data_IF_790853023976
#
_entry.id   IF_790853023976
#
_cell.length_a   1.000
_cell.length_b   1.000
_cell.length_c   1.000
_cell.angle_alpha   90.00
_cell.angle_beta   90.00
_cell.angle_gamma   90.00
#
_symmetry.space_group_name_H-M   'P 1'
#
loop_
_entity.id
_entity.type
_entity.pdbx_description
1 polymer ?
#
# COMPACT_ATOMS: atom_id res chain seq x y z
N UNK A 1 4.00 13.30 -17.64
CA UNK A 1 2.83 13.47 -17.01
C UNK A 1 3.23 14.19 -15.92
N UNK A 2 2.70 15.28 -16.17
CA UNK A 2 2.58 16.34 -15.06
C UNK A 2 1.66 15.81 -14.03
N UNK A 3 2.64 16.21 -12.52
CA UNK A 3 2.81 15.35 -11.34
C UNK A 3 1.27 15.67 -10.86
N UNK A 4 0.46 16.87 -10.83
CA UNK A 4 -0.55 17.25 -10.49
C UNK A 4 -1.92 16.49 -11.62
N UNK A 5 -1.60 15.86 -12.79
CA UNK A 5 -2.57 15.20 -13.79
C UNK A 5 -2.51 13.86 -12.82
N UNK A 6 -2.07 13.15 -12.33
CA UNK A 6 -1.56 12.09 -11.33
C UNK A 6 -2.86 11.76 -10.42
N UNK A 7 -2.74 12.69 -9.73
CA UNK A 7 -3.63 12.56 -8.42
C UNK A 7 -5.27 12.55 -8.82
N UNK A 8 -5.26 13.30 -9.83
CA UNK A 8 -6.77 13.35 -10.70
C UNK A 8 -7.59 12.38 -10.77
N UNK A 9 -6.35 11.35 -10.87
CA UNK A 9 -7.37 10.15 -11.14
C UNK A 9 -7.68 8.91 -9.92
N UNK A 10 -7.20 9.72 -9.23
CA UNK A 10 -8.10 8.51 -7.92
C UNK A 10 -9.22 9.29 -7.68
N UNK A 11 -9.00 10.78 -7.73
CA UNK A 11 -10.43 11.32 -7.37
C UNK A 11 -11.51 11.01 -8.76
N UNK A 12 -11.14 10.87 -9.64
CA UNK A 12 -12.19 10.59 -11.07
C UNK A 12 -12.47 9.06 -10.66
N UNK A 13 -11.53 8.16 -10.22
CA UNK A 13 -11.85 6.86 -9.96
C UNK A 13 -13.17 6.53 -8.32
N UNK A 14 -12.33 7.38 -7.43
CA UNK A 14 -13.90 7.73 -6.60
C UNK A 14 -14.97 8.29 -6.72
N UNK A 15 -14.93 9.39 -7.50
CA UNK A 15 -16.24 9.56 -8.25
C UNK A 15 -17.08 8.76 -8.91
N UNK A 16 -17.07 7.91 -9.73
CA UNK A 16 -17.49 7.01 -10.40
C UNK A 16 -18.23 6.12 -9.63
N UNK A 17 -18.03 5.77 -7.96
CA UNK A 17 -18.09 4.89 -7.18
C UNK A 17 -19.40 5.20 -6.25
N UNK A 18 -20.70 4.90 -6.83
CA UNK A 18 -21.73 5.47 -6.51
C UNK A 18 -22.65 4.63 -5.54
N UNK A 19 -22.43 3.59 -5.63
CA UNK A 19 -23.11 2.68 -5.08
C UNK A 19 -21.90 1.33 -4.07
N UNK A 20 -22.18 0.47 -3.21
CA UNK A 20 -21.55 -0.23 -2.72
C UNK A 20 -21.53 -1.79 -3.29
N UNK A 21 -22.70 -1.81 -4.03
CA UNK A 21 -22.81 -2.89 -4.76
C UNK A 21 -21.37 -2.73 -5.86
N UNK A 22 -20.97 -1.88 -6.47
CA UNK A 22 -19.84 -1.79 -7.09
C UNK A 22 -18.28 -2.15 -6.92
N UNK A 23 -18.41 -1.19 -5.32
CA UNK A 23 -16.99 -1.99 -4.84
C UNK A 23 -17.05 -3.69 -4.25
N UNK A 24 -18.39 -4.26 -4.53
CA UNK A 24 -17.89 -5.59 -4.66
C UNK A 24 -17.45 -5.87 -6.11
N UNK A 25 -17.52 -5.28 -6.88
CA UNK A 25 -17.51 -5.80 -8.62
C UNK A 25 -16.15 -5.59 -8.69
N UNK A 26 -15.63 -4.41 -7.93
CA UNK A 26 -14.19 -3.67 -7.97
C UNK A 26 -13.67 -4.26 -7.00
N UNK A 27 -13.55 -4.97 -5.95
CA UNK A 27 -12.94 -5.97 -5.36
C UNK A 27 -12.95 -7.38 -5.64
N UNK A 28 -14.05 -8.14 -6.35
CA UNK A 28 -14.19 -9.30 -7.41
C UNK A 28 -13.01 -9.05 -8.77
N UNK A 29 -12.84 -8.38 -9.18
CA UNK A 29 -12.58 -7.88 -10.71
C UNK A 29 -10.73 -7.58 -10.38
N UNK A 30 -10.64 -6.82 -9.44
CA UNK A 30 -8.85 -6.98 -8.57
C UNK A 30 -8.53 -7.79 -8.02
N UNK A 31 -8.82 -9.11 -7.75
CA UNK A 31 -8.68 -10.60 -7.46
C UNK A 31 -8.65 -11.07 -8.86
N UNK A 32 -9.22 -10.86 -9.67
CA UNK A 32 -9.61 -11.80 -10.82
C UNK A 32 -8.28 -11.14 -11.93
N UNK A 33 -7.73 -10.13 -11.89
CA UNK A 33 -6.93 -9.66 -12.54
C UNK A 33 -5.65 -10.40 -12.28
N UNK A 34 -5.50 -10.12 -10.32
CA UNK A 34 -3.87 -10.23 -10.48
C UNK A 34 -3.82 -11.44 -10.48
N UNK A 35 -4.72 -12.56 -10.39
CA UNK A 35 -4.90 -14.27 -10.53
C UNK A 35 -4.82 -14.55 -12.09
N UNK A 36 -5.37 -14.10 -13.34
CA UNK A 36 -5.78 -14.33 -14.36
C UNK A 36 -4.40 -13.19 -15.37
N UNK A 37 -3.86 -12.08 -14.84
CA UNK A 37 -2.72 -11.37 -15.70
C UNK A 37 -1.72 -12.30 -14.94
N UNK A 38 -1.39 -12.67 -13.86
CA UNK A 38 -0.29 -12.21 -13.22
C UNK A 38 0.38 -13.68 -12.40
N UNK A 39 -0.86 -14.94 -12.08
CA UNK A 39 -1.08 -15.57 -11.35
C UNK A 39 -0.35 -15.91 -10.16
N UNK A 40 -0.85 -14.62 -9.16
CA UNK A 40 -0.96 -14.35 -8.09
C UNK A 40 -1.72 -15.38 -7.42
N UNK A 41 -1.14 -15.81 -6.11
CA UNK A 41 -2.22 -17.06 -4.96
C UNK A 41 -2.74 -16.37 -4.05
N UNK A 42 -1.47 -15.27 -3.25
CA UNK A 42 -1.51 -14.56 -2.19
C UNK A 42 -1.35 -13.19 -2.53
N UNK A 43 -2.45 -12.75 -2.34
CA UNK A 43 -3.31 -10.71 -2.48
C UNK A 43 -3.41 -10.24 -1.12
N UNK A 44 -2.94 -9.06 -0.79
CA UNK A 44 -3.05 -8.26 -0.03
C UNK A 44 -4.02 -6.99 -0.73
N UNK A 45 -5.58 -6.72 -0.64
CA UNK A 45 -6.02 -5.71 -0.89
C UNK A 45 -5.62 -4.65 0.11
N UNK A 46 -5.73 -3.44 -0.47
CA UNK A 46 -5.47 -1.92 0.93
C UNK A 46 -6.71 -1.13 0.48
N UNK A 47 -7.20 -0.55 1.18
CA UNK A 47 -8.49 0.61 0.57
C UNK A 47 -8.30 1.51 1.92
N UNK A 48 -8.64 3.11 1.42
CA UNK A 48 -8.90 3.95 2.91
C UNK A 48 -10.86 3.95 2.74
N UNK A 49 -11.05 3.23 3.77
CA UNK A 49 -12.45 3.68 3.77
C UNK A 49 -12.65 5.34 4.04
N UNK A 50 -12.33 5.88 5.26
CA UNK A 50 -12.46 7.79 4.73
C UNK A 50 -12.33 8.40 3.71
N UNK A 51 -11.63 7.55 2.56
CA UNK A 51 -11.48 8.25 1.22
C UNK A 51 -12.82 8.34 0.37
N UNK A 52 -13.25 7.50 0.15
CA UNK A 52 -14.96 6.70 -0.41
C UNK A 52 -15.54 7.98 0.47
N UNK A 53 -16.23 7.64 1.76
CA UNK A 53 -17.21 7.64 2.91
C UNK A 53 -17.08 9.51 2.78
N UNK A 54 -16.33 10.05 2.72
CA UNK A 54 -15.67 11.31 3.38
C UNK A 54 -16.45 12.10 1.80
N UNK A 55 -16.77 11.62 0.59
CA UNK A 55 -17.14 11.84 -1.21
C UNK A 55 -18.28 11.33 -0.57
N UNK A 56 -18.47 9.94 -0.14
CA UNK A 56 -19.96 9.47 -0.51
C UNK A 56 -20.90 9.69 0.63
N UNK A 57 -20.94 10.76 1.44
CA UNK A 57 -21.59 10.71 2.76
C UNK A 57 -23.10 9.72 2.73
N UNK A 58 -23.60 9.28 1.50
CA UNK A 58 -24.82 8.48 1.67
C UNK A 58 -24.42 6.61 1.64
N UNK A 59 -23.25 6.65 1.45
CA UNK A 59 -22.58 5.01 2.07
C UNK A 59 -22.89 4.68 3.12
N UNK A 60 -23.12 3.71 3.64
CA UNK A 60 -22.55 2.97 5.05
C UNK A 60 -21.41 2.53 4.99
N UNK A 61 -20.60 2.51 5.99
CA UNK A 61 -19.56 1.75 6.37
C UNK A 61 -19.55 0.66 6.38
N UNK A 62 -20.31 -0.27 7.40
CA UNK A 62 -20.25 -1.75 7.61
C UNK A 62 -21.33 -2.46 6.38
N UNK A 63 -22.06 -1.76 5.51
CA UNK A 63 -22.50 -1.80 4.11
C UNK A 63 -21.00 -1.82 2.84
N UNK A 64 -20.16 -1.12 3.37
CA UNK A 64 -19.18 -0.81 2.17
C UNK A 64 -18.70 -2.24 1.91
N UNK A 65 -18.22 -2.21 3.42
CA UNK A 65 -17.00 -3.36 3.82
C UNK A 65 -17.79 -4.70 3.55
N UNK A 66 -18.80 -5.05 3.28
CA UNK A 66 -19.59 -6.48 3.52
C UNK A 66 -19.45 -6.21 2.01
N UNK A 67 -19.91 -5.49 1.07
CA UNK A 67 -19.64 -5.45 -0.12
C UNK A 67 -18.45 -5.89 -1.42
N UNK A 68 -17.10 -5.75 -0.18
CA UNK A 68 -15.87 -5.41 -0.52
C UNK A 68 -15.60 -7.17 -0.30
N UNK A 69 -16.17 -7.46 1.12
CA UNK A 69 -15.77 -9.02 1.60
C UNK A 69 -16.57 -9.86 0.59
N UNK A 70 -17.58 -9.91 0.22
CA UNK A 70 -18.39 -10.30 -0.79
C UNK A 70 -17.57 -10.70 -2.01
N UNK A 71 -17.23 -9.36 -2.86
CA UNK A 71 -16.22 -9.38 -3.54
C UNK A 71 -14.92 -10.46 -3.79
N UNK A 72 -14.24 -10.58 -2.61
CA UNK A 72 -13.28 -11.20 -2.50
C UNK A 72 -13.49 -12.53 -2.28
N UNK A 73 -14.72 -13.20 -1.47
CA UNK A 73 -15.08 -14.04 -1.15
C UNK A 73 -15.58 -14.88 -2.15
N UNK A 74 -16.12 -14.50 -3.08
CA UNK A 74 -16.88 -15.12 -4.43
C UNK A 74 -15.26 -15.07 -5.62
N UNK A 75 -14.48 -14.18 -5.61
CA UNK A 75 -13.24 -14.40 -6.24
C UNK A 75 -12.12 -15.51 -5.46
N UNK A 76 -12.11 -16.07 -4.49
CA UNK A 76 -11.66 -17.27 -3.89
C UNK A 76 -12.59 -18.45 -4.13
N UNK A 77 -13.82 -18.40 -4.19
CA UNK A 77 -14.97 -19.52 -4.48
C UNK A 77 -14.13 -19.95 -6.03
N UNK A 78 -13.80 -18.64 -6.64
CA UNK A 78 -13.86 -19.00 -8.19
C UNK A 78 -12.45 -19.09 -8.84
N UNK A 79 -11.37 -18.79 -8.08
CA UNK A 79 -9.71 -18.73 -8.77
C UNK A 79 -9.08 -19.51 -7.15
N UNK A 80 -8.19 -20.25 -7.15
CA UNK A 80 -7.22 -20.85 -6.13
C UNK A 80 -5.98 -19.64 -5.63
N UNK A 81 -6.80 -18.44 -4.97
CA UNK A 81 -6.25 -17.05 -4.25
C UNK A 81 -6.90 -16.77 -3.03
N UNK A 82 -5.95 -16.72 -2.30
CA UNK A 82 -5.85 -16.28 -0.73
C UNK A 82 -6.23 -14.91 -0.49
N UNK A 83 -6.82 -14.26 -0.33
CA UNK A 83 -7.08 -12.38 -0.26
C UNK A 83 -6.92 -12.29 1.61
N UNK A 84 -6.26 -11.55 1.83
CA UNK A 84 -6.47 -10.23 2.99
C UNK A 84 -6.98 -8.68 2.66
N UNK A 85 -7.52 -8.66 3.46
CA UNK A 85 -7.87 -7.10 3.44
C UNK A 85 -7.42 -6.73 4.70
N UNK A 86 -6.49 -4.92 4.03
CA UNK A 86 -5.85 -3.92 4.55
C UNK A 86 -6.17 -2.82 5.08
N UNK A 87 -6.66 -2.32 6.47
CA UNK A 87 -7.36 -1.17 6.27
C UNK A 87 -6.26 0.36 6.17
N UNK A 88 -6.68 1.23 5.69
CA UNK A 88 -5.51 1.98 5.07
C UNK A 88 -6.25 3.65 6.06
N UNK A 89 -5.42 4.04 6.97
CA UNK A 89 -5.29 5.27 7.17
C UNK A 89 -5.05 6.30 6.79
N UNK A 90 -5.35 7.76 6.88
CA UNK A 90 -4.99 8.58 5.92
C UNK A 90 -4.14 9.88 7.30
N UNK A 91 -3.02 10.41 6.00
CA UNK A 91 -1.66 10.63 7.32
C UNK A 91 -2.30 12.09 7.12
N UNK A 92 -3.35 12.88 6.39
CA UNK A 92 -3.57 13.93 5.69
C UNK A 92 -4.81 14.23 6.84
N UNK A 93 -5.74 13.27 7.60
CA UNK A 93 -6.75 13.37 8.43
C UNK A 93 -5.96 13.74 9.77
N UNK A 94 -6.56 14.18 10.89
CA UNK A 94 -6.33 14.32 12.30
C UNK A 94 -6.64 12.14 12.96
N UNK A 95 -5.70 12.54 14.26
CA UNK A 95 -5.65 11.63 14.93
C UNK A 95 -6.88 10.96 15.37
N UNK A 96 -7.75 11.54 15.96
CA UNK A 96 -9.34 11.35 16.00
C UNK A 96 -9.98 10.82 14.81
N UNK A 97 -10.11 11.35 13.68
CA UNK A 97 -10.70 10.74 12.41
C UNK A 97 -10.27 9.52 11.93
N UNK A 98 -9.03 9.51 12.51
CA UNK A 98 -8.47 8.02 11.94
C UNK A 98 -8.41 6.71 12.97
N UNK A 99 -8.64 7.13 14.32
CA UNK A 99 -9.09 6.43 15.39
C UNK A 99 -10.30 5.89 15.22
N UNK A 100 -11.62 6.36 14.87
CA UNK A 100 -12.63 6.13 14.04
C UNK A 100 -12.60 4.84 13.02
N UNK A 101 -11.19 4.57 12.26
CA UNK A 101 -10.87 3.46 11.46
C UNK A 101 -10.23 2.75 11.86
N UNK A 102 -9.59 3.02 12.95
CA UNK A 102 -8.80 1.56 13.61
C UNK A 102 -9.86 1.10 14.43
N UNK A 103 -10.85 1.65 15.20
CA UNK A 103 -11.98 0.80 15.84
C UNK A 103 -12.82 -0.02 14.45
N UNK A 104 -12.79 0.51 13.68
CA UNK A 104 -13.63 -0.38 12.60
C UNK A 104 -12.60 -1.47 11.95
N UNK A 105 -11.39 -1.16 12.26
CA UNK A 105 -10.91 -2.22 11.79
C UNK A 105 -10.12 -3.50 12.39
N UNK A 106 -10.92 -3.00 13.58
CA UNK A 106 -10.46 -4.04 14.53
C UNK A 106 -11.78 -4.99 14.83
N UNK A 107 -13.34 -4.54 14.26
CA UNK A 107 -13.98 -5.36 14.42
C UNK A 107 -14.16 -6.69 13.96
N UNK A 108 -14.36 -8.12 14.22
CA UNK A 108 -13.71 -8.97 13.80
C UNK A 108 -14.57 -9.31 12.10
N UNK A 109 -16.11 -8.85 12.16
CA UNK A 109 -16.77 -8.94 11.05
C UNK A 109 -16.30 -8.01 10.03
N UNK A 110 -15.00 -7.75 9.88
CA UNK A 110 -14.82 -6.66 8.46
C UNK A 110 -13.41 -7.14 8.28
N UNK A 111 -12.83 -8.19 8.81
CA UNK A 111 -12.04 -8.95 8.45
C UNK A 111 -10.75 -8.59 8.02
N UNK A 112 -10.03 -7.18 8.23
CA UNK A 112 -9.16 -7.12 8.08
C UNK A 112 -7.65 -7.58 8.63
N UNK A 113 -7.09 -7.49 8.32
CA UNK A 113 -5.58 -8.47 8.59
C UNK A 113 -4.64 -7.42 8.83
N UNK A 114 -4.54 -6.50 8.30
CA UNK A 114 -3.68 -5.27 8.34
C UNK A 114 -4.18 -3.97 9.01
N UNK A 115 -3.43 -2.62 9.13
CA UNK A 115 -3.58 -1.89 9.35
C UNK A 115 -2.28 -0.89 8.51
N UNK A 116 -2.66 0.21 7.51
CA UNK A 116 -1.51 1.10 6.69
C UNK A 116 -2.02 2.37 7.15
N UNK A 117 -0.92 3.41 7.22
CA UNK A 117 -1.02 4.95 6.96
C UNK A 117 -0.39 5.45 5.80
N UNK A 118 -1.25 5.63 4.77
CA UNK A 118 -0.73 6.28 3.60
C UNK A 118 -1.34 7.56 3.54
N UNK A 119 -1.39 7.84 1.90
CA UNK A 119 -1.73 9.20 1.84
C UNK A 119 -0.26 10.43 1.67
N UNK A 120 -0.48 11.72 1.44
CA UNK A 120 0.56 12.73 1.17
C UNK A 120 2.04 12.13 2.40
N UNK A 121 3.07 12.02 2.06
CA UNK A 121 3.90 11.94 3.36
C UNK A 121 5.09 13.07 3.76
N UNK A 122 4.38 13.90 2.37
CA UNK A 122 5.19 15.46 2.74
C UNK A 122 4.60 16.63 3.75
N UNK A 123 5.01 16.93 4.25
CA UNK A 123 4.48 17.74 5.79
C UNK A 123 3.63 16.83 6.43
N UNK A 124 3.40 15.22 6.35
CA UNK A 124 2.40 14.66 7.48
C UNK A 124 3.33 13.81 8.16
N UNK A 125 3.82 14.15 9.36
CA UNK A 125 4.58 13.42 10.24
C UNK A 125 4.45 11.98 10.44
N UNK A 126 4.32 11.11 10.20
CA UNK A 126 3.83 9.37 10.99
C UNK A 126 3.81 9.27 12.49
N UNK A 127 4.54 10.35 13.40
CA UNK A 127 4.52 10.14 15.19
C UNK A 127 3.02 10.12 15.58
N UNK A 128 2.24 11.54 15.22
CA UNK A 128 1.33 11.20 15.68
C UNK A 128 0.46 10.19 15.58
N UNK A 129 0.44 9.49 14.42
CA UNK A 129 -0.25 8.18 14.63
C UNK A 129 -0.12 7.16 15.45
N UNK A 130 1.29 7.25 15.87
CA UNK A 130 1.93 5.55 17.24
C UNK A 130 0.69 5.02 18.27
N UNK A 131 0.09 6.20 18.62
CA UNK A 131 -0.75 5.29 19.46
C UNK A 131 -1.17 4.22 18.54
N UNK A 132 -2.12 5.03 17.97
CA UNK A 132 -3.26 3.97 17.25
C UNK A 132 -2.54 2.95 16.16
N UNK A 133 -1.67 2.41 15.73
CA UNK A 133 -0.65 1.57 15.31
C UNK A 133 -0.20 0.88 16.65
N UNK A 134 -0.04 1.07 17.71
CA UNK A 134 0.29 0.02 18.67
C UNK A 134 -1.05 -0.41 19.08
N UNK A 135 -2.68 0.35 18.84
CA UNK A 135 -3.44 -0.23 19.87
C UNK A 135 -3.86 -1.59 18.85
N UNK A 136 -3.82 -1.39 17.57
CA UNK A 136 -4.37 -2.22 16.28
C UNK A 136 -2.69 -3.43 16.33
N UNK A 137 -1.83 -3.20 16.76
CA UNK A 137 -0.75 -3.99 16.50
C UNK A 137 -0.99 -5.49 18.19
N UNK A 138 -1.33 -4.46 18.75
CA UNK A 138 -1.78 -5.03 20.91
C UNK A 138 -2.89 -5.86 20.29
N UNK A 139 -3.93 -5.67 19.58
CA UNK A 139 -5.14 -6.23 19.04
C UNK A 139 -4.98 -7.31 17.78
N UNK A 140 -3.73 -7.66 17.26
CA UNK A 140 -3.11 -8.85 17.01
C UNK A 140 -3.05 -8.37 15.30
N UNK A 141 -3.24 -7.26 15.04
CA UNK A 141 -3.32 -6.59 13.62
C UNK A 141 -1.91 -6.80 12.65
N UNK A 142 -1.44 -7.11 11.63
CA UNK A 142 -0.11 -6.54 10.65
C UNK A 142 -0.11 -5.31 10.65
N UNK A 143 1.29 -4.71 10.66
CA UNK A 143 1.66 -3.25 10.26
C UNK A 143 2.13 -3.24 9.01
N UNK A 144 1.77 -2.32 8.75
CA UNK A 144 2.37 -1.73 7.23
C UNK A 144 2.70 -0.44 7.09
N UNK A 145 3.03 1.13 6.41
CA UNK A 145 3.36 2.17 6.71
C UNK A 145 3.96 2.63 5.26
N UNK A 146 3.46 3.25 4.56
CA UNK A 146 3.83 4.22 3.37
C UNK A 146 4.51 5.15 4.54
N UNK A 147 5.97 4.87 4.17
CA UNK A 147 6.84 5.86 4.64
C UNK A 147 8.55 5.50 3.39
N UNK A 148 8.93 6.44 3.60
CA UNK A 148 10.26 7.09 2.81
C UNK A 148 10.04 6.89 1.01
N UNK A 149 9.08 7.40 0.93
CA UNK A 149 8.20 7.25 -0.74
C UNK A 149 8.75 8.81 -1.43
N UNK A 150 8.35 10.10 -0.94
CA UNK A 150 9.20 11.12 -2.00
C UNK A 150 10.29 11.16 -1.62
N UNK A 151 10.84 12.08 -3.07
CA UNK A 151 11.86 12.42 -3.50
C UNK A 151 12.32 13.57 -2.61
N UNK A 152 12.38 13.49 -1.17
CA UNK A 152 12.31 14.94 0.08
C UNK A 152 13.81 14.83 0.96
N UNK A 153 14.73 15.30 0.81
CA UNK A 153 15.67 15.30 1.96
C UNK A 153 15.40 14.84 3.02
N UNK A 154 15.86 13.65 4.11
CA UNK A 154 15.81 13.33 4.82
C UNK A 154 14.44 12.66 5.41
N UNK A 155 13.58 12.04 4.19
CA UNK A 155 12.15 11.29 4.53
C UNK A 155 12.43 9.95 5.11
N UNK A 156 13.97 9.92 4.87
CA UNK A 156 14.13 8.49 5.15
C UNK A 156 13.92 8.12 6.70
N UNK A 157 13.40 9.28 7.53
CA UNK A 157 13.51 9.26 9.26
C UNK A 157 12.43 8.61 9.26
N UNK A 158 11.20 8.95 8.05
CA UNK A 158 9.78 7.87 8.59
C UNK A 158 9.82 6.78 8.40
N UNK A 159 10.73 6.08 7.99
CA UNK A 159 11.25 4.60 7.74
C UNK A 159 11.28 4.18 9.40
N UNK A 160 12.71 4.57 9.57
CA UNK A 160 13.16 4.84 11.40
C UNK A 160 11.58 4.58 12.20
N UNK A 161 11.19 5.80 11.76
CA UNK A 161 10.05 6.09 13.14
C UNK A 161 8.70 5.00 12.82
N UNK A 162 8.29 4.55 11.97
CA UNK A 162 7.66 3.40 10.92
C UNK A 162 8.15 1.98 11.93
N UNK A 163 9.36 1.65 11.78
CA UNK A 163 9.81 0.44 12.64
C UNK A 163 9.89 0.53 13.73
N UNK A 164 10.67 1.80 14.46
CA UNK A 164 11.10 1.56 15.50
C UNK A 164 9.93 2.35 16.79
N UNK A 165 8.67 2.90 16.16
CA UNK A 165 7.44 3.46 17.11
C UNK A 165 6.88 3.08 16.95
N UNK A 166 5.86 2.84 15.78
CA UNK A 166 5.00 1.97 15.08
C UNK A 166 4.87 0.72 15.21
N UNK A 167 5.94 0.14 15.22
CA UNK A 167 5.94 -1.85 15.16
C UNK A 167 5.85 -2.01 13.28
N UNK A 168 6.09 -1.20 12.71
CA UNK A 168 6.01 -1.94 11.37
C UNK A 168 6.72 -3.51 11.15
N UNK A 169 5.75 -4.27 10.53
CA UNK A 169 5.99 -5.41 9.94
C UNK A 169 6.85 -5.54 8.46
N UNK A 170 6.29 -4.41 7.66
CA UNK A 170 6.63 -3.87 5.78
C UNK A 170 6.56 -2.36 6.14
N UNK A 171 7.15 -2.04 5.59
CA UNK A 171 7.31 -0.40 4.89
C UNK A 171 6.86 -0.68 3.12
N UNK A 172 5.81 0.52 3.22
CA UNK A 172 4.76 0.58 1.99
C UNK A 172 6.13 1.46 1.23
N UNK A 173 6.68 1.00 -0.10
CA UNK A 173 7.78 2.07 -0.75
C UNK A 173 9.02 1.73 -0.06
N UNK A 174 8.84 2.95 0.62
CA UNK A 174 10.77 2.57 1.31
C UNK A 174 11.88 2.97 0.49
N UNK A 175 11.45 3.67 -0.95
CA UNK A 175 12.75 3.51 -1.83
C UNK A 175 14.04 4.50 -1.35
N UNK A 176 13.35 5.36 -0.52
CA UNK A 176 14.11 6.70 0.36
C UNK A 176 15.55 5.98 1.39
N UNK A 177 15.18 4.97 1.50
CA UNK A 177 16.48 4.46 2.23
C UNK A 177 17.66 4.11 1.85
N UNK A 178 17.79 4.23 0.72
CA UNK A 178 18.85 3.96 -0.29
C UNK A 178 19.80 5.59 -0.24
N UNK A 179 18.92 6.37 0.61
CA UNK A 179 19.80 7.11 1.07
C UNK A 179 20.51 7.82 2.69
N UNK A 180 19.86 6.49 3.29
CA UNK A 180 20.53 6.41 4.41
C UNK A 180 21.08 5.67 4.87
N UNK A 181 22.37 5.07 5.10
CA UNK A 181 23.13 3.69 5.39
C UNK A 181 22.45 3.51 6.99
N UNK A 182 22.10 4.00 7.42
CA UNK A 182 21.51 3.33 9.05
C UNK A 182 19.75 2.73 9.23
N UNK A 183 19.44 3.77 7.84
CA UNK A 183 17.69 2.92 7.62
C UNK A 183 18.06 1.43 7.06
N UNK A 184 19.37 1.38 6.21
CA UNK A 184 19.32 0.04 5.64
C UNK A 184 19.87 -0.98 6.57
N UNK A 185 20.57 -0.32 7.16
CA UNK A 185 21.26 -1.38 8.45
C UNK A 185 19.89 -1.81 9.47
N UNK A 186 19.17 -0.92 9.71
CA UNK A 186 17.94 -1.01 10.26
C UNK A 186 16.95 -2.09 9.85
N UNK A 187 16.83 -2.10 8.49
CA UNK A 187 16.05 -2.80 7.89
C UNK A 187 16.29 -4.27 7.58
N UNK A 188 17.95 -4.34 7.24
CA UNK A 188 18.25 -5.68 7.76
C UNK A 188 18.61 -6.34 8.87
N UNK A 189 18.96 -5.66 9.94
CA UNK A 189 18.98 -6.13 11.32
C UNK A 189 17.22 -6.83 11.82
N UNK A 190 16.57 -5.85 11.38
CA UNK A 190 15.27 -6.38 11.89
C UNK A 190 14.47 -7.02 10.53
N UNK A 191 14.85 -7.42 9.58
CA UNK A 191 14.10 -8.20 8.69
C UNK A 191 13.01 -7.59 8.16
N UNK A 192 12.80 -6.47 8.22
CA UNK A 192 12.05 -5.74 7.30
C UNK A 192 11.69 -5.59 5.75
N UNK A 193 10.78 -5.88 5.29
CA UNK A 193 10.93 -6.00 3.85
C UNK A 193 10.34 -4.37 3.75
N UNK A 194 10.61 -4.50 2.14
CA UNK A 194 9.99 -2.71 1.34
C UNK A 194 9.25 -3.27 0.50
N UNK A 195 8.10 -2.89 0.22
CA UNK A 195 6.91 -3.04 -0.73
C UNK A 195 7.23 -1.95 -2.04
N UNK A 196 8.49 -2.30 -2.91
CA UNK A 196 8.74 -1.53 -3.70
C UNK A 196 8.09 -1.72 -5.14
N UNK A 197 7.50 0.02 -5.63
CA UNK A 197 6.48 -0.02 -7.00
C UNK A 197 7.06 0.42 -8.10
N UNK A 198 7.41 -0.31 -8.86
CA UNK A 198 8.63 0.46 -9.69
C UNK A 198 7.82 1.61 -10.58
N UNK A 199 6.65 1.09 -11.65
CA UNK A 199 5.73 1.96 -12.15
C UNK A 199 5.41 2.69 -11.32
N UNK A 200 4.65 2.83 -10.18
CA UNK A 200 4.29 3.78 -9.17
C UNK A 200 5.20 4.51 -8.88
N UNK A 201 6.71 4.50 -8.49
CA UNK A 201 7.38 5.46 -7.51
C UNK A 201 8.27 6.46 -8.76
N UNK A 202 7.94 5.97 -10.55
CA UNK A 202 7.88 6.84 -11.07
C UNK A 202 7.16 7.96 -11.72
N UNK A 203 6.06 7.12 -11.69
CA UNK A 203 4.93 7.68 -11.85
C UNK A 203 4.79 8.69 -10.86
N UNK A 204 5.14 8.62 -9.73
CA UNK A 204 4.09 9.81 -8.46
C UNK A 204 5.65 10.37 -8.67
N UNK A 205 6.96 10.18 -9.30
CA UNK A 205 8.41 10.93 -8.91
C UNK A 205 8.93 10.73 -7.85
N UNK A 206 8.83 9.41 -7.68
CA UNK A 206 9.78 9.40 -6.21
C UNK A 206 11.01 8.97 -6.89
N UNK A 207 11.47 8.38 -8.00
CA UNK A 207 12.99 8.16 -8.90
C UNK A 207 11.98 9.01 -10.07
N UNK A 208 13.74 9.10 -10.93
CA UNK A 208 13.45 10.45 -11.85
C UNK A 208 12.95 9.11 -13.67
N UNK A 209 13.28 7.61 -13.64
CA UNK A 209 13.13 7.06 -14.43
C UNK A 209 13.08 5.32 -13.60
N UNK A 210 12.38 4.27 -14.75
CA UNK A 210 12.59 2.96 -13.50
C UNK A 210 14.02 2.75 -13.59
N UNK A 211 15.07 2.90 -14.99
CA UNK A 211 16.23 2.65 -14.91
C UNK A 211 17.09 3.11 -13.70
N UNK A 212 16.76 4.19 -12.91
CA UNK A 212 17.22 4.63 -11.73
C UNK A 212 16.53 4.73 -10.67
N UNK A 213 15.66 3.63 -10.49
CA UNK A 213 14.73 3.02 -9.28
C UNK A 213 15.58 2.45 -8.45
N UNK A 214 16.08 2.39 -6.80
CA UNK A 214 16.83 1.61 -6.31
C UNK A 214 16.67 0.72 -5.94
N UNK A 215 15.18 0.14 -6.49
CA UNK A 215 15.42 -1.57 -5.95
C UNK A 215 16.77 -2.53 -6.09
N UNK A 216 17.76 -2.49 -7.54
CA UNK A 216 18.77 -3.37 -7.71
C UNK A 216 19.50 -3.07 -6.31
N UNK A 217 19.83 -1.63 -5.91
CA UNK A 217 20.84 -1.41 -5.35
C UNK A 217 20.29 -1.78 -3.39
N UNK A 218 19.13 -2.05 -3.38
CA UNK A 218 18.61 -2.25 -1.98
C UNK A 218 18.66 -3.78 -1.94
N UNK A 219 18.41 -4.24 -3.01
CA UNK A 219 18.27 -5.69 -3.38
C UNK A 219 19.86 -6.03 -2.87
N UNK A 220 20.57 -5.43 -3.76
CA UNK A 220 22.30 -6.12 -3.23
C UNK A 220 22.50 -5.62 -1.97
N UNK A 221 22.61 -4.59 -1.60
CA UNK A 221 22.54 -4.48 -0.03
C UNK A 221 22.22 -5.17 0.99
N UNK A 222 21.27 -6.17 0.61
CA UNK A 222 20.75 -6.91 1.65
C UNK A 222 19.35 -7.15 2.13
N UNK A 223 18.52 -5.77 1.54
CA UNK A 223 17.67 -5.55 2.32
C UNK A 223 16.61 -6.00 1.56
N UNK A 224 15.20 -6.47 2.53
CA UNK A 224 14.39 -7.74 1.50
C UNK A 224 13.36 -6.53 0.70
N UNK A 225 13.09 -7.26 -0.51
CA UNK A 225 12.51 -6.38 -1.24
C UNK A 225 11.50 -7.42 -1.73
N UNK A 226 10.09 -7.10 -2.03
CA UNK A 226 8.89 -7.35 -2.85
C UNK A 226 8.62 -6.34 -3.99
N UNK A 227 8.47 -6.90 -5.59
CA UNK A 227 7.47 -6.34 -6.18
C UNK A 227 6.13 -6.08 -6.16
N UNK A 228 5.46 -5.19 -6.39
CA UNK A 228 4.56 -4.39 -6.12
C UNK A 228 3.88 -3.87 -7.07
N UNK A 229 2.78 -4.16 -7.64
CA UNK A 229 1.55 -3.00 -8.52
C UNK A 229 1.25 -1.28 -8.06
N UNK A 230 1.53 -1.37 -6.71
CA UNK A 230 0.46 -0.25 -5.97
C UNK A 230 -1.33 -0.38 -6.26
N UNK A 231 -1.44 0.46 -7.02
CA UNK A 231 -2.94 0.91 -7.90
C UNK A 231 -2.61 0.86 -9.25
N UNK A 232 -3.09 -1.11 -10.00
CA UNK A 232 -2.47 -1.19 -11.08
C UNK A 232 -3.56 -0.73 -12.33
N UNK A 233 -4.73 -0.15 -11.36
CA UNK A 233 -6.04 0.11 -13.14
C UNK A 233 -5.97 1.76 -12.88
N UNK A 234 -5.35 2.42 -12.17
CA UNK A 234 -4.56 3.74 -12.26
C UNK A 234 -3.47 3.65 -13.08
N UNK A 235 -2.68 2.89 -12.83
CA UNK A 235 -0.71 2.80 -13.07
C UNK A 235 -1.03 2.13 -14.90
N UNK A 236 -1.57 1.60 -15.12
CA UNK A 236 -1.96 0.70 -16.40
C UNK A 236 -0.86 -0.31 -16.19
N UNK A 237 -0.50 -1.03 -15.43
CA UNK A 237 0.42 -1.78 -14.95
C UNK A 237 -0.08 -3.34 -14.23
N UNK A 238 0.53 -4.38 -14.15
CA UNK A 238 0.66 -5.27 -13.90
C UNK A 238 1.72 -5.96 -12.94
N UNK A 239 1.65 -6.70 -12.51
CA UNK A 239 2.83 -7.44 -11.50
C UNK A 239 4.05 -7.99 -12.23
N UNK A 240 3.13 -8.54 -13.42
CA UNK A 240 4.28 -9.26 -14.39
C UNK A 240 4.76 -8.44 -15.43
N UNK A 241 4.67 -7.28 -15.66
CA UNK A 241 5.16 -5.71 -15.95
C UNK A 241 6.30 -5.36 -15.37
N UNK A 242 6.20 -5.20 -13.69
CA UNK A 242 6.75 -4.66 -13.18
C UNK A 242 7.71 -5.39 -13.11
N UNK A 243 7.99 -7.19 -13.00
CA UNK A 243 8.47 -7.73 -12.90
C UNK A 243 9.64 -7.86 -14.71
N UNK A 244 9.18 -7.15 -15.52
CA UNK A 244 9.87 -7.52 -16.73
C UNK A 244 10.40 -5.90 -16.53
N UNK A 245 10.10 -5.17 -16.07
CA UNK A 245 10.32 -3.74 -15.97
C UNK A 245 11.90 -3.79 -15.38
N UNK A 246 12.07 -4.57 -14.26
CA UNK A 246 13.22 -4.71 -13.03
C UNK A 246 14.19 -5.66 -13.63
N UNK A 247 13.84 -6.57 -14.97
CA UNK A 247 14.67 -7.25 -15.60
C UNK A 247 15.28 -6.21 -17.13
N UNK A 248 14.65 -5.95 -17.61
CA UNK A 248 15.12 -4.63 -18.69
C UNK A 248 15.43 -3.59 -18.74
N UNK A 249 15.09 -2.49 -17.56
CA UNK A 249 15.47 -1.46 -17.44
C UNK A 249 16.49 -1.18 -16.14
N UNK A 250 16.27 -1.93 -15.08
CA UNK A 250 17.14 -2.36 -14.23
C UNK A 250 18.38 -3.08 -13.92
N UNK A 251 18.54 -4.30 -14.72
CA UNK A 251 19.05 -5.13 -15.15
C UNK A 251 18.81 -6.21 -13.66
N UNK A 252 18.08 -6.52 -13.42
CA UNK A 252 17.97 -7.79 -12.54
C UNK A 252 17.60 -9.21 -12.93
N UNK A 253 18.58 -9.95 -12.80
CA UNK A 253 18.41 -11.33 -13.18
C UNK A 253 17.05 -12.27 -13.10
N UNK A 254 16.29 -12.74 -12.90
CA UNK A 254 15.27 -13.10 -11.82
C UNK A 254 15.38 -14.86 -11.46
N UNK A 255 16.61 -14.77 -12.01
CA UNK A 255 17.51 -16.27 -11.90
C UNK A 255 17.98 -16.26 -10.56
N UNK A 256 18.52 -14.49 -9.61
CA UNK A 256 18.90 -14.24 -8.55
C UNK A 256 17.58 -14.47 -7.32
#
# INVERSE_FOLDING_TARGET
VEKHDFLHKFLNTRDVILKEEWMERVAFEACEDMYLQSNVRILELRYAPSFLLDHHKHMDADRLQKAIISGVERAEEKYPIAVGLICILQRTKSVEENEIWVDFALKPQHQFVALDLADNEVDFDPEPFIPLFKKAKDAGLGITVHAGEPNVPGISRNIRTAIEKMGADRIGHGLQAIEDPEVIALLIDRGIPLELCPTSNWLTGACSSIATHPFKALFEAGVKTTVNTDDPGIMCTNLLNEYALLTTECGIDLAT
#
